data_IF_634798925461
#
_entry.id   IF_634798925461
#
_cell.length_a   1.000
_cell.length_b   1.000
_cell.length_c   1.000
_cell.angle_alpha   90.00
_cell.angle_beta   90.00
_cell.angle_gamma   90.00
#
_symmetry.space_group_name_H-M   'P 1'
#
loop_
_entity.id
_entity.type
_entity.pdbx_description
1 polymer ?
#
# COMPACT_ATOMS: atom_id res chain seq x y z
N UNK A 1 1.85 55.39 -79.16
CA UNK A 1 2.28 54.14 -78.01
C UNK A 1 1.73 54.55 -76.61
N UNK A 2 0.63 53.25 -76.64
CA UNK A 2 -0.61 53.45 -75.84
C UNK A 2 0.18 52.28 -74.75
N UNK A 3 0.48 52.73 -73.53
CA UNK A 3 0.45 51.60 -72.70
C UNK A 3 -0.50 52.14 -71.09
N UNK A 4 -1.62 51.21 -71.11
CA UNK A 4 -2.76 51.10 -70.03
C UNK A 4 -2.05 50.97 -68.65
N UNK A 5 -2.33 51.43 -68.21
CA UNK A 5 -1.52 51.15 -66.48
C UNK A 5 -3.49 50.55 -65.57
N UNK A 6 -3.65 49.31 -65.54
CA UNK A 6 -4.82 49.05 -64.41
C UNK A 6 -4.27 49.36 -63.02
N UNK A 7 -5.56 50.33 -62.59
CA UNK A 7 -5.78 50.57 -60.93
C UNK A 7 -6.04 49.63 -60.53
N UNK A 8 -5.53 48.42 -59.87
CA UNK A 8 -6.32 47.51 -58.70
C UNK A 8 -6.89 48.20 -57.58
N UNK A 9 -8.47 48.14 -57.10
CA UNK A 9 -9.31 48.55 -56.32
C UNK A 9 -8.82 48.12 -55.29
N UNK A 10 -8.56 48.23 -54.20
CA UNK A 10 -8.36 47.70 -52.30
C UNK A 10 -9.37 48.18 -52.13
N UNK A 11 -10.56 47.17 -51.71
CA UNK A 11 -11.57 47.14 -50.64
C UNK A 11 -11.10 47.15 -49.58
N UNK A 12 -11.16 48.01 -48.69
CA UNK A 12 -11.26 47.14 -47.28
C UNK A 12 -12.49 46.92 -46.81
N UNK A 13 -12.33 45.84 -46.43
CA UNK A 13 -13.76 45.13 -45.64
C UNK A 13 -13.34 45.39 -44.49
N UNK A 14 -14.09 46.42 -43.76
CA UNK A 14 -13.72 46.50 -42.39
C UNK A 14 -14.70 45.52 -41.66
N UNK A 15 -13.92 44.13 -40.98
CA UNK A 15 -14.87 43.00 -40.13
C UNK A 15 -14.67 43.71 -38.81
N UNK A 16 -16.31 44.41 -38.62
CA UNK A 16 -16.58 44.68 -37.31
C UNK A 16 -16.61 43.00 -36.85
N UNK A 17 -15.40 42.94 -35.53
CA UNK A 17 -15.46 41.79 -34.39
C UNK A 17 -16.52 41.90 -33.76
N UNK A 18 -17.10 41.10 -33.68
CA UNK A 18 -17.87 41.31 -32.62
C UNK A 18 -17.77 40.89 -31.35
N UNK A 19 -17.58 41.41 -30.31
CA UNK A 19 -16.91 40.81 -29.41
C UNK A 19 -18.02 39.96 -28.39
N UNK A 20 -18.53 38.62 -28.54
CA UNK A 20 -19.39 38.03 -28.04
C UNK A 20 -18.88 38.20 -26.61
N UNK A 21 -19.32 38.59 -25.57
CA UNK A 21 -18.60 38.26 -24.33
C UNK A 21 -19.66 36.81 -24.12
N UNK A 22 -18.42 35.78 -24.42
CA UNK A 22 -18.45 34.39 -23.94
C UNK A 22 -18.68 34.58 -22.62
N UNK A 23 -19.65 34.35 -22.12
CA UNK A 23 -20.23 34.23 -20.76
C UNK A 23 -19.61 32.99 -20.40
N UNK A 24 -18.36 32.25 -19.83
CA UNK A 24 -17.80 31.39 -19.32
C UNK A 24 -18.61 30.60 -18.44
N UNK A 25 -19.80 29.72 -19.23
CA UNK A 25 -20.80 28.54 -19.20
C UNK A 25 -19.33 27.45 -18.89
N UNK A 26 -19.39 27.04 -16.99
CA UNK A 26 -19.14 25.93 -16.97
C UNK A 26 -19.31 24.62 -17.80
N UNK A 27 -18.49 24.43 -18.60
CA UNK A 27 -18.53 23.00 -19.47
C UNK A 27 -18.92 21.93 -18.97
N UNK A 28 -20.02 21.48 -18.57
CA UNK A 28 -20.21 20.13 -18.04
C UNK A 28 -20.62 19.59 -18.94
N UNK A 29 -19.72 18.18 -18.88
CA UNK A 29 -19.83 17.50 -19.65
C UNK A 29 -20.27 16.06 -19.36
N UNK A 30 -21.33 15.36 -19.87
CA UNK A 30 -22.01 13.71 -19.49
C UNK A 30 -21.39 12.67 -19.73
N UNK A 31 -21.01 11.63 -18.74
CA UNK A 31 -20.40 10.58 -19.04
C UNK A 31 -21.80 10.18 -19.81
N UNK A 32 -21.33 9.23 -21.16
CA UNK A 32 -22.14 8.44 -21.93
C UNK A 32 -21.95 7.07 -21.23
N UNK A 33 -20.63 6.34 -21.28
CA UNK A 33 -20.36 5.07 -21.16
C UNK A 33 -19.51 4.96 -19.78
N UNK A 34 -19.99 3.89 -19.03
CA UNK A 34 -18.93 3.40 -18.01
C UNK A 34 -18.35 2.20 -18.13
N UNK A 35 -16.83 1.81 -17.75
CA UNK A 35 -16.72 0.26 -17.34
C UNK A 35 -17.10 0.10 -15.95
N UNK A 36 -18.08 -1.29 -16.24
CA UNK A 36 -18.69 -1.51 -14.95
C UNK A 36 -18.27 -3.68 -14.51
N UNK A 37 -18.04 -3.70 -13.58
CA UNK A 37 -17.91 -4.76 -12.81
C UNK A 37 -18.82 -4.86 -11.63
N UNK A 38 -19.51 -5.85 -11.48
CA UNK A 38 -20.54 -6.60 -10.60
C UNK A 38 -21.40 -7.42 -11.43
N UNK A 39 -22.51 -7.76 -10.78
CA UNK A 39 -22.68 -7.61 -9.17
C UNK A 39 -21.95 -8.15 -8.19
N UNK A 40 -21.63 -8.23 -7.27
CA UNK A 40 -20.71 -8.74 -6.12
C UNK A 40 -22.53 -8.95 -5.11
N UNK A 41 -22.61 -9.98 -4.70
CA UNK A 41 -23.45 -9.90 -3.83
C UNK A 41 -23.65 -9.74 -2.45
N UNK A 42 -24.24 -9.45 -1.74
CA UNK A 42 -24.14 -8.96 -0.19
C UNK A 42 -25.16 -9.63 0.25
N UNK A 43 -25.05 -10.48 1.60
CA UNK A 43 -25.85 -10.90 2.34
C UNK A 43 -26.32 -10.00 3.52
N UNK A 44 -27.30 -10.05 4.06
CA UNK A 44 -27.56 -9.21 5.30
C UNK A 44 -27.28 -10.34 6.41
N UNK A 45 -26.74 -9.74 7.51
CA UNK A 45 -25.86 -10.54 8.40
C UNK A 45 -27.51 -11.15 9.46
N UNK A 46 -26.85 -12.33 9.80
CA UNK A 46 -27.98 -12.78 10.98
C UNK A 46 -28.12 -11.98 12.07
N UNK A 47 -29.49 -12.09 12.49
CA UNK A 47 -30.16 -10.43 13.38
C UNK A 47 -29.73 -9.71 13.63
N UNK A 48 -29.81 -8.95 11.99
CA UNK A 48 -29.30 -7.51 11.38
C UNK A 48 -30.49 -6.83 11.71
N UNK A 49 -31.82 -7.35 12.54
CA UNK A 49 -33.13 -6.50 13.23
C UNK A 49 -32.56 -6.07 14.47
N UNK A 50 -31.41 -6.73 14.95
CA UNK A 50 -30.76 -6.33 16.49
C UNK A 50 -30.23 -5.23 16.62
N UNK A 51 -29.79 -4.90 17.52
CA UNK A 51 -28.89 -3.91 18.00
C UNK A 51 -27.65 -4.45 18.15
N UNK A 52 -26.18 -3.53 17.96
CA UNK A 52 -24.87 -3.92 18.20
C UNK A 52 -24.55 -3.92 20.15
N UNK A 53 -23.45 -4.41 20.26
CA UNK A 53 -23.02 -3.92 21.94
C UNK A 53 -22.91 -2.12 22.03
N UNK A 54 -22.83 -1.48 21.26
CA UNK A 54 -23.26 0.34 21.10
C UNK A 54 -24.49 0.56 21.20
N UNK A 55 -25.39 0.36 20.89
CA UNK A 55 -26.85 0.15 20.53
C UNK A 55 -27.30 0.76 19.28
N UNK A 56 -26.17 0.27 17.90
CA UNK A 56 -26.23 0.85 16.79
C UNK A 56 -27.56 0.01 16.01
N UNK A 57 -27.66 -0.20 14.78
CA UNK A 57 -28.34 -1.15 14.00
C UNK A 57 -27.42 -1.12 13.13
N UNK A 58 -28.08 -2.40 12.54
CA UNK A 58 -26.86 -3.27 11.07
C UNK A 58 -27.43 -1.83 9.90
N UNK A 59 -26.36 -1.18 9.46
CA UNK A 59 -26.46 -0.27 8.43
C UNK A 59 -25.60 -1.41 7.06
N UNK A 60 -26.59 -1.51 5.91
CA UNK A 60 -26.03 -2.08 4.57
C UNK A 60 -24.94 -1.21 4.01
N UNK A 61 -24.66 0.05 4.46
CA UNK A 61 -23.95 1.33 3.46
C UNK A 61 -22.32 0.88 3.98
N UNK A 62 -22.71 0.25 5.56
CA UNK A 62 -21.28 -0.17 5.94
C UNK A 62 -20.43 -1.17 5.29
N UNK A 63 -20.61 -1.98 4.28
CA UNK A 63 -19.85 -2.46 3.39
C UNK A 63 -19.41 -1.66 2.02
N UNK A 64 -19.99 -0.26 2.01
CA UNK A 64 -19.35 0.29 1.04
C UNK A 64 -17.81 0.51 1.26
N UNK A 65 -17.52 0.46 2.75
CA UNK A 65 -16.05 0.96 3.46
C UNK A 65 -15.34 -0.41 3.39
N UNK A 66 -15.61 -1.38 2.78
CA UNK A 66 -14.93 -2.82 2.77
C UNK A 66 -13.99 -2.30 1.60
N UNK A 67 -12.94 -3.18 1.82
CA UNK A 67 -11.81 -3.30 1.26
C UNK A 67 -12.11 -3.54 -0.57
N UNK A 68 -12.25 -2.78 -1.68
CA UNK A 68 -12.32 -3.75 -2.97
C UNK A 68 -11.45 -3.10 -4.09
N UNK A 69 -10.22 -4.02 -4.57
CA UNK A 69 -9.35 -3.79 -5.51
C UNK A 69 -10.53 -3.31 -6.99
N UNK A 70 -9.61 -1.87 -7.11
CA UNK A 70 -10.23 -1.39 -8.37
C UNK A 70 -9.74 -2.19 -9.43
N UNK A 71 -8.41 -3.57 -9.47
CA UNK A 71 -7.65 -3.60 -10.27
C UNK A 71 -9.43 -5.26 -10.89
N UNK A 72 -10.33 -5.20 -10.49
CA UNK A 72 -11.19 -5.92 -10.81
C UNK A 72 -12.04 -5.02 -12.10
N UNK A 73 -11.81 -3.82 -12.15
CA UNK A 73 -12.49 -3.01 -13.38
C UNK A 73 -11.34 -3.14 -14.45
N UNK A 74 -10.72 -3.72 -14.56
CA UNK A 74 -9.91 -4.99 -15.52
C UNK A 74 -10.17 -5.60 -16.47
N UNK A 75 -11.28 -6.39 -15.89
CA UNK A 75 -12.24 -7.62 -16.53
C UNK A 75 -13.44 -6.92 -16.56
N UNK A 76 -13.86 -5.58 -16.36
CA UNK A 76 -15.03 -4.99 -16.56
C UNK A 76 -16.07 -4.96 -18.07
N UNK A 77 -16.98 -4.91 -18.03
CA UNK A 77 -17.84 -4.48 -19.46
C UNK A 77 -18.27 -3.07 -19.63
N UNK A 78 -17.69 -2.34 -20.52
CA UNK A 78 -18.88 -1.42 -21.21
C UNK A 78 -19.99 -1.28 -21.17
N UNK A 79 -20.34 -0.46 -20.30
CA UNK A 79 -21.83 0.02 -19.94
C UNK A 79 -22.10 1.23 -20.22
N UNK A 80 -23.67 1.32 -20.97
CA UNK A 80 -24.24 3.07 -21.27
C UNK A 80 -24.39 3.22 -19.94
N UNK A 81 -24.70 4.79 -18.98
CA UNK A 81 -24.41 5.47 -18.26
C UNK A 81 -26.44 4.90 -17.95
N UNK A 82 -26.90 5.24 -18.78
CA UNK A 82 -28.50 4.94 -18.78
C UNK A 82 -29.07 3.51 -18.06
N UNK A 83 -28.00 2.42 -18.67
CA UNK A 83 -28.26 1.10 -18.49
C UNK A 83 -27.34 0.86 -17.32
N UNK A 84 -27.22 1.03 -16.66
CA UNK A 84 -26.12 0.99 -15.72
C UNK A 84 -26.83 0.08 -14.12
N UNK A 85 -28.09 1.02 -13.95
CA UNK A 85 -29.42 0.26 -12.58
C UNK A 85 -30.04 -0.41 -13.32
N UNK A 86 -30.73 -0.61 -14.38
CA UNK A 86 -31.37 -1.32 -15.46
C UNK A 86 -31.45 -2.80 -15.08
N UNK A 87 -30.22 -3.78 -14.89
CA UNK A 87 -29.97 -4.96 -15.02
C UNK A 87 -29.97 -5.26 -13.44
N UNK A 88 -29.36 -4.51 -12.74
CA UNK A 88 -28.42 -4.91 -11.11
C UNK A 88 -29.63 -4.36 -10.41
N UNK A 89 -30.52 -3.86 -10.28
CA UNK A 89 -31.76 -3.32 -8.91
C UNK A 89 -32.34 -4.85 -8.43
N UNK A 90 -31.79 -5.99 -8.42
CA UNK A 90 -32.97 -6.93 -7.99
C UNK A 90 -32.35 -8.01 -6.82
N UNK A 91 -31.19 -7.70 -6.42
CA UNK A 91 -30.87 -7.70 -5.08
C UNK A 91 -29.57 -7.12 -4.55
N UNK A 92 -29.51 -7.54 -3.12
CA UNK A 92 -27.97 -6.43 -2.71
C UNK A 92 -27.19 -6.72 -3.07
N UNK A 93 -25.90 -5.82 -3.60
CA UNK A 93 -24.76 -6.48 -4.38
C UNK A 93 -24.25 -4.74 -4.07
N UNK A 94 -22.80 -4.85 -4.46
CA UNK A 94 -21.68 -4.19 -4.38
C UNK A 94 -21.40 -4.24 -5.65
N UNK A 95 -20.80 -2.46 -6.32
CA UNK A 95 -20.74 -2.35 -7.88
C UNK A 95 -19.48 -1.62 -7.81
N UNK A 96 -18.89 -1.78 -8.95
CA UNK A 96 -17.94 -0.50 -9.25
C UNK A 96 -18.51 0.15 -10.67
N UNK A 97 -18.30 0.72 -10.97
CA UNK A 97 -18.41 1.76 -12.09
C UNK A 97 -16.88 2.74 -13.01
N UNK A 98 -16.82 2.89 -13.24
CA UNK A 98 -15.33 3.73 -14.06
C UNK A 98 -15.36 4.39 -15.16
N UNK A 99 -14.90 6.02 -15.71
CA UNK A 99 -14.38 6.24 -16.55
C UNK A 99 -13.65 7.25 -16.14
N UNK A 100 -12.69 8.06 -17.36
CA UNK A 100 -11.50 8.75 -17.56
C UNK A 100 -12.12 10.08 -17.43
N UNK A 101 -11.50 10.79 -16.98
CA UNK A 101 -11.21 12.67 -16.98
C UNK A 101 -9.96 13.36 -17.19
N UNK A 102 -9.91 13.44 -18.67
CA UNK A 102 -8.47 14.31 -18.85
C UNK A 102 -8.38 15.78 -18.90
N UNK A 103 -7.12 16.30 -18.78
CA UNK A 103 -7.52 17.55 -18.65
C UNK A 103 -6.07 18.36 -18.79
N UNK A 104 -5.42 19.61 -19.55
CA UNK A 104 -4.59 19.96 -19.62
C UNK A 104 -3.63 21.03 -19.37
N UNK A 105 -4.68 21.42 -18.21
CA UNK A 105 -4.16 22.44 -16.48
C UNK A 105 -4.91 22.16 -15.48
N UNK A 106 -4.29 23.05 -14.69
CA UNK A 106 -5.00 22.14 -13.20
C UNK A 106 -6.23 23.10 -13.37
N UNK A 107 -7.21 21.95 -12.97
CA UNK A 107 -8.54 22.22 -13.03
C UNK A 107 -9.27 21.99 -11.39
N UNK A 108 -10.59 23.08 -11.00
CA UNK A 108 -11.09 22.48 -10.18
C UNK A 108 -12.21 22.14 -10.71
N UNK A 109 -12.90 20.32 -10.57
CA UNK A 109 -13.53 19.76 -11.26
C UNK A 109 -15.01 19.53 -10.02
N UNK A 110 -16.04 19.52 -10.40
CA UNK A 110 -17.25 18.56 -9.83
C UNK A 110 -18.23 17.66 -10.91
N UNK A 111 -17.63 16.44 -10.07
CA UNK A 111 -18.44 15.11 -10.42
C UNK A 111 -19.41 15.10 -9.67
N UNK A 112 -20.81 15.48 -10.48
CA UNK A 112 -22.23 15.07 -10.32
C UNK A 112 -22.45 13.47 -10.32
N UNK A 113 -23.13 13.02 -9.55
CA UNK A 113 -23.74 11.27 -9.78
C UNK A 113 -25.17 11.66 -8.97
N UNK A 114 -26.04 11.04 -10.10
CA UNK A 114 -27.25 11.53 -9.59
C UNK A 114 -27.78 9.84 -9.94
N UNK A 115 -28.99 9.05 -9.33
CA UNK A 115 -29.10 8.44 -9.22
C UNK A 115 -29.14 7.15 -8.72
N UNK A 116 -27.81 7.36 -7.34
CA UNK A 116 -27.48 7.00 -6.37
C UNK A 116 -28.14 6.70 -5.21
N UNK A 117 -28.53 6.33 -4.08
CA UNK A 117 -28.33 6.78 -2.68
C UNK A 117 -27.59 6.23 -1.78
N UNK A 118 -27.01 5.53 -2.29
CA UNK A 118 -25.64 4.69 -1.55
C UNK A 118 -23.98 4.54 -1.89
N UNK A 119 -23.27 5.36 -2.43
CA UNK A 119 -22.44 5.38 -3.44
C UNK A 119 -20.76 5.84 -2.59
N UNK A 120 -19.55 5.71 -2.77
CA UNK A 120 -18.14 6.29 -2.66
C UNK A 120 -17.91 6.55 -4.08
N UNK A 121 -17.26 8.05 -3.81
CA UNK A 121 -16.25 8.15 -5.09
C UNK A 121 -14.63 8.43 -4.90
N UNK A 122 -14.20 8.09 -6.14
CA UNK A 122 -12.86 7.71 -5.62
C UNK A 122 -12.32 8.24 -6.99
N UNK A 123 -11.20 9.72 -7.09
CA UNK A 123 -10.03 9.84 -8.20
C UNK A 123 -8.80 9.75 -8.60
N UNK A 124 -8.46 8.87 -9.22
CA UNK A 124 -6.85 7.90 -8.66
C UNK A 124 -6.85 7.23 -8.10
N UNK A 125 -7.66 6.71 -7.35
CA UNK A 125 -7.81 5.40 -6.24
C UNK A 125 -7.94 6.25 -4.93
N UNK A 126 -8.15 7.93 -4.87
CA UNK A 126 -8.30 8.49 -3.65
C UNK A 126 -10.08 8.55 -3.33
N UNK A 127 -10.30 8.55 -2.01
CA UNK A 127 -11.74 8.69 -2.09
C UNK A 127 -11.83 10.41 -1.98
N UNK A 128 -13.02 10.71 -2.57
CA UNK A 128 -13.47 11.65 -2.64
C UNK A 128 -14.43 11.89 -1.92
N UNK A 129 -14.62 13.29 -0.77
CA UNK A 129 -16.04 13.79 -0.37
C UNK A 129 -17.06 14.11 -0.72
N UNK A 130 -17.75 13.34 -0.94
CA UNK A 130 -19.41 13.61 -1.37
C UNK A 130 -20.46 14.46 -0.60
N UNK A 131 -20.79 15.35 -1.20
CA UNK A 131 -22.06 16.32 -0.55
C UNK A 131 -23.26 16.38 -1.46
N UNK A 132 -24.49 15.99 -0.93
CA UNK A 132 -25.73 15.14 -1.42
C UNK A 132 -24.95 14.45 -2.92
N UNK A 133 -25.14 15.05 -4.36
CA UNK A 133 -24.93 14.36 -5.32
C UNK A 133 -23.48 14.95 -6.34
N UNK A 134 -22.47 15.77 -5.20
CA UNK A 134 -21.68 16.50 -5.99
C UNK A 134 -20.34 16.11 -5.34
N UNK A 135 -19.12 15.81 -5.69
CA UNK A 135 -17.70 16.03 -4.99
C UNK A 135 -16.99 17.07 -6.05
N UNK A 136 -16.33 17.85 -5.22
CA UNK A 136 -15.32 18.37 -5.71
C UNK A 136 -13.89 18.28 -5.62
N UNK A 137 -13.43 18.20 -6.20
CA UNK A 137 -12.05 17.36 -6.63
C UNK A 137 -11.08 18.63 -7.42
N UNK A 138 -9.15 18.86 -7.49
CA UNK A 138 -8.34 19.22 -8.13
C UNK A 138 -7.79 18.09 -8.93
N UNK A 139 -7.92 18.21 -10.40
CA UNK A 139 -7.52 17.51 -11.41
C UNK A 139 -6.29 18.64 -11.35
N UNK A 140 -5.09 17.91 -11.81
CA UNK A 140 -3.88 18.43 -12.36
C UNK A 140 -3.78 17.74 -14.08
N UNK A 141 -3.04 18.76 -14.26
CA UNK A 141 -2.80 18.18 -15.92
C UNK A 141 -2.59 16.76 -16.31
N UNK A 142 -3.39 15.98 -17.12
CA UNK A 142 -3.53 14.63 -16.37
C UNK A 142 -4.61 13.99 -17.35
N UNK A 143 -4.56 12.53 -17.46
CA UNK A 143 -6.20 12.04 -17.37
C UNK A 143 -5.85 11.19 -15.99
N UNK A 144 -7.61 11.67 -15.25
CA UNK A 144 -7.46 10.66 -14.28
C UNK A 144 -8.68 9.84 -13.93
N UNK A 145 -8.51 9.05 -13.62
CA UNK A 145 -9.42 7.66 -13.48
C UNK A 145 -10.79 7.80 -12.08
N UNK A 146 -11.51 7.91 -12.78
CA UNK A 146 -12.83 7.78 -11.34
C UNK A 146 -13.66 6.96 -11.20
N UNK A 147 -13.23 6.50 -9.94
CA UNK A 147 -14.01 5.40 -9.56
C UNK A 147 -15.55 5.58 -8.78
N UNK A 148 -16.72 4.93 -9.19
CA UNK A 148 -17.86 5.14 -8.53
C UNK A 148 -17.83 3.54 -7.62
N UNK A 149 -18.08 3.74 -6.40
CA UNK A 149 -18.34 2.47 -5.71
C UNK A 149 -19.59 2.37 -5.12
N UNK A 150 -20.54 1.17 -5.59
CA UNK A 150 -22.17 1.77 -5.46
C UNK A 150 -22.75 0.32 -5.08
N UNK A 151 -23.54 0.71 -4.14
CA UNK A 151 -24.32 -0.89 -3.14
C UNK A 151 -26.13 -0.31 -4.22
N UNK A 152 -26.49 -1.88 -4.80
CA UNK A 152 -27.78 -2.21 -4.62
C UNK A 152 -28.51 -2.56 -3.61
N UNK A 153 -29.57 -2.03 -3.56
CA UNK A 153 -30.77 -2.64 -2.50
C UNK A 153 -31.98 -3.28 -3.52
N UNK A 154 -32.03 -4.66 -2.97
CA UNK A 154 -33.28 -5.50 -3.12
C UNK A 154 -34.65 -4.85 -2.41
N UNK A 155 -35.13 -4.41 -3.24
CA UNK A 155 -36.89 -3.72 -2.68
C UNK A 155 -37.26 -4.88 -1.51
N UNK A 156 -36.85 -5.14 -0.36
CA UNK A 156 -38.10 -5.89 0.28
C UNK A 156 -38.86 -5.64 1.25
N UNK A 157 -39.16 -4.01 1.09
CA UNK A 157 -39.80 -2.93 1.70
C UNK A 157 -41.51 -3.30 0.62
N UNK A 158 -42.89 -3.73 1.50
CA UNK A 158 -43.93 -3.90 0.61
C UNK A 158 -44.34 -2.36 0.39
N UNK A 159 -43.79 -1.44 0.63
CA UNK A 159 -44.35 -0.23 -0.54
C UNK A 159 -44.43 -0.33 -2.03
N UNK A 160 -45.31 -0.28 -2.41
CA UNK A 160 -45.39 -0.83 -3.66
C UNK A 160 -45.73 0.76 -4.66
N UNK A 161 -45.32 1.62 -4.21
CA UNK A 161 -45.58 3.18 -4.71
C UNK A 161 -44.76 3.76 -4.54
N UNK A 162 -43.06 3.62 -4.23
CA UNK A 162 -41.83 4.26 -4.42
C UNK A 162 -41.04 4.05 -5.19
N UNK A 163 -40.46 4.65 -6.31
CA UNK A 163 -39.19 4.58 -6.85
C UNK A 163 -39.38 3.10 -8.22
N UNK A 164 -40.43 3.60 -8.66
CA UNK A 164 -40.33 2.58 -10.43
C UNK A 164 -39.69 3.58 -11.00
N UNK A 165 -39.34 5.19 -10.84
CA UNK A 165 -39.19 6.18 -11.66
C UNK A 165 -37.49 6.36 -11.54
N UNK A 166 -36.77 5.91 -10.11
CA UNK A 166 -35.54 6.77 -9.77
C UNK A 166 -34.83 5.48 -10.15
N UNK A 167 -34.97 4.33 -10.82
CA UNK A 167 -33.88 4.08 -11.70
C UNK A 167 -33.55 3.75 -12.64
N UNK A 168 -34.84 5.17 -13.17
CA UNK A 168 -34.59 5.39 -15.12
C UNK A 168 -33.16 6.77 -15.10
N UNK A 169 -33.04 7.29 -14.00
CA UNK A 169 -32.10 8.45 -14.42
C UNK A 169 -30.77 8.42 -13.33
N UNK A 170 -30.20 6.94 -14.01
CA UNK A 170 -28.54 7.46 -13.45
C UNK A 170 -27.91 8.61 -14.52
N UNK A 171 -27.18 9.56 -13.89
CA UNK A 171 -26.25 10.40 -14.69
C UNK A 171 -24.99 10.65 -13.88
N UNK A 172 -24.26 10.95 -14.61
CA UNK A 172 -22.92 11.32 -14.50
C UNK A 172 -22.36 12.38 -15.29
N UNK A 173 -21.94 13.51 -14.53
CA UNK A 173 -21.64 14.79 -15.21
C UNK A 173 -20.28 15.41 -14.33
N UNK A 174 -19.07 15.85 -15.25
CA UNK A 174 -18.22 16.43 -14.88
C UNK A 174 -18.27 17.70 -15.80
N UNK A 175 -17.98 19.03 -13.96
CA UNK A 175 -18.63 20.22 -14.99
C UNK A 175 -17.34 20.73 -14.20
N UNK A 176 -16.06 21.40 -15.22
CA UNK A 176 -15.13 22.47 -15.04
C UNK A 176 -15.79 23.45 -14.35
N UNK A 177 -15.34 23.91 -12.97
CA UNK A 177 -14.92 25.29 -12.37
C UNK A 177 -13.87 26.22 -13.36
N UNK A 178 -14.10 27.45 -13.59
CA UNK A 178 -13.40 28.10 -14.24
C UNK A 178 -13.27 28.17 -16.16
N UNK A 179 -14.13 27.57 -16.47
CA UNK A 179 -14.22 27.17 -18.40
C UNK A 179 -13.30 26.93 -19.02
N UNK A 180 -12.79 25.66 -18.33
CA UNK A 180 -10.99 25.09 -18.63
C UNK A 180 -11.93 23.84 -19.20
N UNK A 181 -11.23 23.23 -20.77
CA UNK A 181 -11.60 22.22 -20.78
C UNK A 181 -11.33 21.23 -20.35
N UNK A 182 -12.39 20.00 -20.71
CA UNK A 182 -12.56 19.04 -19.87
C UNK A 182 -12.66 17.70 -21.20
N UNK A 183 -12.15 16.43 -20.77
CA UNK A 183 -12.76 15.86 -21.74
C UNK A 183 -12.90 14.13 -20.67
N UNK A 184 -14.14 13.51 -21.40
CA UNK A 184 -14.91 12.53 -20.38
C UNK A 184 -14.30 11.54 -21.40
N UNK A 185 -13.54 10.07 -21.30
CA UNK A 185 -13.13 9.06 -21.91
C UNK A 185 -13.45 7.98 -21.29
N UNK A 186 -13.87 6.93 -22.00
CA UNK A 186 -14.10 5.86 -21.71
C UNK A 186 -12.95 5.24 -20.81
N UNK A 187 -13.28 4.42 -19.61
CA UNK A 187 -11.99 4.05 -18.69
C UNK A 187 -11.73 2.54 -19.68
N UNK A 188 -10.85 2.39 -20.38
CA UNK A 188 -9.87 1.44 -20.57
C UNK A 188 -8.89 1.03 -19.49
N UNK A 189 -9.13 -0.51 -19.68
CA UNK A 189 -8.05 -1.25 -18.88
C UNK A 189 -6.56 -0.83 -19.15
N UNK A 190 -6.15 -0.31 -20.53
CA UNK A 190 -5.22 -0.07 -20.95
C UNK A 190 -4.77 1.55 -21.05
N UNK A 191 -5.43 2.37 -20.27
CA UNK A 191 -5.72 3.93 -20.09
C UNK A 191 -4.71 4.23 -19.68
N UNK A 192 -3.11 4.51 -21.15
CA UNK A 192 -2.05 5.11 -20.84
C UNK A 192 -2.66 6.60 -20.33
N UNK A 193 -2.03 6.63 -19.19
CA UNK A 193 -2.30 8.22 -18.44
C UNK A 193 -0.70 8.96 -18.24
N UNK A 194 -0.84 9.88 -18.59
CA UNK A 194 0.44 10.68 -18.37
C UNK A 194 1.06 10.64 -16.66
N UNK A 195 1.96 10.34 -16.10
CA UNK A 195 2.57 9.99 -14.87
C UNK A 195 2.52 11.78 -14.53
N UNK A 196 2.44 11.36 -13.30
CA UNK A 196 2.49 12.60 -11.94
C UNK A 196 3.69 12.60 -11.19
N UNK A 197 4.29 13.26 -10.49
CA UNK A 197 4.76 13.31 -9.45
C UNK A 197 4.39 12.29 -8.68
N UNK A 198 3.26 12.35 -7.82
CA UNK A 198 3.30 11.04 -7.12
C UNK A 198 3.08 9.63 -7.39
N UNK A 199 3.04 9.69 -8.97
CA UNK A 199 3.43 8.01 -9.03
C UNK A 199 4.71 8.06 -9.19
N UNK A 200 5.50 8.86 -9.26
CA UNK A 200 6.89 8.84 -9.44
C UNK A 200 7.43 8.30 -7.86
N UNK A 201 6.75 8.91 -6.64
CA UNK A 201 7.13 8.85 -6.14
C UNK A 201 6.26 7.71 -4.48
N UNK A 202 4.91 7.87 -5.03
CA UNK A 202 4.43 6.64 -4.19
C UNK A 202 3.81 5.39 -4.82
N UNK A 203 4.64 4.67 -6.24
CA UNK A 203 5.03 3.82 -6.44
C UNK A 203 5.57 2.64 -6.33
N UNK A 204 4.58 1.65 -5.61
CA UNK A 204 5.41 0.70 -5.26
C UNK A 204 6.83 0.05 -5.60
N UNK A 205 7.40 -0.25 -4.79
CA UNK A 205 9.11 -0.53 -5.76
C UNK A 205 9.06 -2.09 -4.89
N UNK A 206 10.05 -2.94 -5.07
CA UNK A 206 9.88 -4.45 -5.32
C UNK A 206 11.47 -4.26 -4.64
N UNK A 207 11.88 -4.75 -3.05
CA UNK A 207 12.76 -4.10 -2.56
C UNK A 207 13.68 -5.31 -2.29
N UNK A 208 12.90 -6.63 -2.24
CA UNK A 208 13.96 -7.57 -2.01
C UNK A 208 13.39 -8.96 -2.90
N UNK A 209 13.90 -10.17 -3.08
CA UNK A 209 13.17 -11.52 -3.64
C UNK A 209 13.83 -12.14 -3.26
N UNK A 210 13.02 -13.26 -2.35
CA UNK A 210 14.02 -14.42 -1.45
C UNK A 210 13.15 -15.54 -2.68
N UNK A 211 13.83 -16.57 -2.80
CA UNK A 211 13.71 -18.05 -3.01
C UNK A 211 13.45 -18.82 -1.79
N UNK A 212 12.12 -20.03 -1.66
CA UNK A 212 12.64 -21.18 -1.12
C UNK A 212 13.67 -21.83 -0.91
N UNK A 213 13.99 -22.52 -0.12
CA UNK A 213 15.19 -23.67 -0.78
C UNK A 213 14.68 -24.67 -1.90
N UNK A 214 13.47 -24.87 -1.98
CA UNK A 214 13.36 -25.72 -2.89
C UNK A 214 13.14 -24.67 -4.10
N UNK A 215 13.08 -23.96 -4.33
CA UNK A 215 12.25 -22.90 -5.41
C UNK A 215 11.34 -22.73 -6.12
N UNK A 216 10.46 -22.95 -5.27
CA UNK A 216 9.13 -23.44 -5.59
C UNK A 216 7.97 -22.34 -5.21
N UNK A 217 8.83 -21.33 -3.93
CA UNK A 217 8.23 -20.26 -3.81
C UNK A 217 8.82 -19.14 -3.96
N UNK A 218 8.50 -17.95 -3.96
CA UNK A 218 9.38 -16.74 -3.92
C UNK A 218 8.77 -15.93 -2.49
N UNK A 219 9.48 -14.73 -1.48
CA UNK A 219 8.67 -13.85 -0.68
C UNK A 219 9.07 -13.05 -1.54
N UNK A 220 8.18 -12.44 -2.09
CA UNK A 220 8.72 -10.49 -2.66
C UNK A 220 8.12 -9.97 -1.76
N UNK A 221 9.23 -8.66 -1.29
CA UNK A 221 8.90 -7.12 -0.70
C UNK A 221 8.78 -6.50 -1.44
N UNK A 222 7.09 -5.56 -1.00
CA UNK A 222 7.04 -4.45 -1.82
C UNK A 222 6.99 -3.29 -0.83
N UNK A 223 7.70 -2.24 -0.95
CA UNK A 223 7.26 -0.99 -0.50
C UNK A 223 7.18 0.36 -1.30
N UNK A 224 6.50 1.07 -0.39
CA UNK A 224 6.09 2.06 -0.89
C UNK A 224 5.75 3.28 0.05
N UNK A 225 5.53 4.40 -0.89
CA UNK A 225 5.15 5.46 0.57
C UNK A 225 3.92 6.60 0.06
N UNK A 226 3.01 6.52 1.00
CA UNK A 226 1.53 6.99 0.95
C UNK A 226 1.72 8.73 0.32
N UNK A 227 0.75 9.45 -0.34
CA UNK A 227 0.96 10.36 -0.21
C UNK A 227 0.96 11.48 0.95
N UNK A 228 0.63 11.30 1.57
CA UNK A 228 1.09 11.84 3.11
C UNK A 228 2.71 11.63 3.87
N UNK A 229 3.33 10.87 3.07
CA UNK A 229 4.48 10.43 3.13
C UNK A 229 5.33 9.22 4.17
N UNK A 230 3.75 8.31 4.67
CA UNK A 230 4.14 7.64 5.09
C UNK A 230 4.43 6.23 4.16
N UNK A 231 5.27 5.66 4.91
CA UNK A 231 6.23 4.51 4.04
C UNK A 231 5.26 3.43 5.25
N UNK A 232 5.26 2.41 3.83
CA UNK A 232 4.51 1.07 3.93
C UNK A 232 5.44 0.14 3.48
N UNK A 233 5.31 -1.37 4.10
CA UNK A 233 5.74 -2.51 3.40
C UNK A 233 4.70 -3.73 3.43
N UNK A 234 4.78 -4.83 2.57
CA UNK A 234 4.27 -5.63 2.56
C UNK A 234 5.08 -7.11 1.62
N UNK A 235 4.74 -8.28 2.48
CA UNK A 235 5.86 -9.32 1.97
C UNK A 235 4.53 -10.11 1.35
N UNK A 236 4.84 -10.42 -0.31
CA UNK A 236 4.27 -11.41 -0.81
C UNK A 236 4.69 -12.60 -0.81
N UNK A 237 3.98 -13.73 -0.09
CA UNK A 237 4.55 -15.25 -0.66
C UNK A 237 4.14 -15.65 -2.45
N UNK A 238 4.64 -15.34 -3.25
CA UNK A 238 4.31 -15.43 -4.34
C UNK A 238 4.48 -17.30 -5.22
N UNK A 239 4.24 -18.28 -6.15
CA UNK A 239 4.42 -19.07 -6.50
C UNK A 239 5.57 -18.77 -7.74
N UNK A 240 6.56 -19.59 -7.50
CA UNK A 240 7.53 -18.93 -8.59
C UNK A 240 7.70 -19.26 -9.92
N UNK A 241 6.97 -20.27 -10.19
CA UNK A 241 6.98 -20.05 -12.10
C UNK A 241 5.18 -19.76 -12.38
N UNK A 242 4.56 -19.69 -11.61
CA UNK A 242 3.54 -18.31 -12.23
C UNK A 242 3.26 -17.22 -11.73
N UNK A 243 4.35 -16.93 -10.86
CA UNK A 243 4.11 -15.53 -10.21
C UNK A 243 2.53 -14.72 -9.47
N UNK A 244 1.78 -16.23 -9.15
CA UNK A 244 0.58 -15.65 -8.89
C UNK A 244 1.07 -15.51 -7.30
N UNK A 245 0.11 -14.50 -6.70
CA UNK A 245 0.52 -14.50 -5.09
C UNK A 245 -0.46 -15.35 -4.40
N UNK A 246 0.36 -15.92 -3.10
CA UNK A 246 -0.36 -17.41 -2.54
C UNK A 246 -0.73 -16.57 -1.07
N UNK A 247 -0.25 -15.68 -0.55
CA UNK A 247 -0.34 -14.77 0.75
C UNK A 247 0.55 -13.62 1.03
N UNK A 248 -0.36 -12.50 1.64
CA UNK A 248 0.38 -11.31 2.16
C UNK A 248 0.63 -11.86 3.39
N UNK A 249 1.67 -10.51 3.87
CA UNK A 249 2.03 -10.36 5.18
C UNK A 249 2.85 -8.72 5.44
N UNK A 250 2.26 -8.66 6.73
CA UNK A 250 2.83 -7.23 7.17
C UNK A 250 4.37 -7.23 7.90
N UNK A 251 4.13 -8.58 8.62
CA UNK A 251 5.57 -9.30 9.26
C UNK A 251 6.87 -9.31 7.99
N UNK A 252 7.76 -9.41 8.58
CA UNK A 252 9.04 -9.33 7.86
C UNK A 252 9.10 -11.29 8.14
N UNK A 253 8.80 -11.62 7.43
CA UNK A 253 9.12 -13.25 6.41
C UNK A 253 9.90 -13.50 5.94
N UNK A 254 10.75 -14.31 6.61
CA UNK A 254 12.25 -14.71 5.78
C UNK A 254 12.27 -16.23 6.13
N UNK A 255 12.87 -16.80 4.77
CA UNK A 255 13.07 -18.54 4.78
C UNK A 255 13.81 -19.06 5.93
N UNK A 256 13.62 -20.43 6.34
CA UNK A 256 14.59 -21.22 6.69
C UNK A 256 15.61 -21.72 6.11
N UNK A 257 16.81 -21.86 6.13
CA UNK A 257 17.42 -22.19 5.28
C UNK A 257 17.44 -23.55 4.87
N UNK A 258 16.95 -24.29 5.68
CA UNK A 258 16.94 -26.22 4.52
C UNK A 258 15.25 -26.47 4.52
N UNK A 259 14.28 -26.74 5.51
CA UNK A 259 12.92 -26.73 5.77
C UNK A 259 11.87 -25.62 4.88
N UNK A 260 11.69 -25.28 3.92
CA UNK A 260 11.14 -24.70 2.94
C UNK A 260 10.03 -23.76 3.96
N UNK A 261 9.98 -24.04 5.17
CA UNK A 261 9.35 -23.18 6.12
C UNK A 261 9.38 -21.41 6.22
N UNK A 262 8.46 -20.67 6.41
CA UNK A 262 8.90 -19.26 6.09
C UNK A 262 8.96 -19.64 8.08
N UNK A 263 9.64 -17.89 8.28
CA UNK A 263 9.74 -17.62 9.62
C UNK A 263 9.65 -16.30 9.80
N UNK A 264 9.37 -15.65 10.99
CA UNK A 264 9.08 -14.19 11.65
C UNK A 264 9.08 -13.77 13.31
N UNK A 265 9.29 -13.13 13.81
CA UNK A 265 9.39 -12.86 15.43
C UNK A 265 8.39 -11.57 15.39
N UNK A 266 7.81 -11.83 16.85
CA UNK A 266 6.57 -11.10 17.11
C UNK A 266 7.00 -10.66 18.52
N UNK A 267 6.74 -9.72 19.78
CA UNK A 267 6.96 -9.72 20.60
C UNK A 267 5.78 -10.90 21.33
N UNK A 268 6.71 -11.05 22.36
CA UNK A 268 5.80 -12.21 22.95
C UNK A 268 4.59 -11.54 24.11
N UNK A 269 3.20 -11.99 23.51
CA UNK A 269 2.13 -11.34 24.24
C UNK A 269 2.32 -12.15 25.60
N UNK A 270 1.05 -11.21 26.45
CA UNK A 270 1.06 -11.37 27.96
C UNK A 270 0.53 -12.90 27.84
N UNK A 271 0.13 -13.51 27.11
CA UNK A 271 -0.06 -15.11 26.68
C UNK A 271 0.79 -15.88 26.70
N UNK A 272 1.82 -15.55 25.98
CA UNK A 272 2.96 -16.55 25.97
C UNK A 272 3.39 -16.84 27.27
N UNK A 273 3.59 -18.07 27.11
CA UNK A 273 4.08 -19.40 27.90
C UNK A 273 5.13 -18.69 28.72
N UNK A 274 4.78 -17.86 29.76
CA UNK A 274 6.39 -17.41 30.32
C UNK A 274 6.81 -18.28 31.08
N UNK A 275 7.96 -18.99 30.42
CA UNK A 275 8.20 -19.38 31.17
C UNK A 275 9.21 -18.85 32.93
N UNK A 276 9.43 -19.14 34.05
CA UNK A 276 10.09 -18.05 34.92
C UNK A 276 11.26 -17.30 34.62
N UNK A 277 11.01 -16.13 34.28
CA UNK A 277 12.32 -15.56 33.84
C UNK A 277 11.72 -15.02 32.99
N UNK A 278 10.48 -14.53 32.10
CA UNK A 278 10.43 -13.75 31.19
C UNK A 278 11.47 -12.17 31.52
N UNK A 279 12.34 -12.45 30.47
CA UNK A 279 13.45 -11.31 29.91
C UNK A 279 12.49 -9.78 29.13
N UNK A 280 12.16 -8.35 29.94
CA UNK A 280 11.86 -7.72 29.20
C UNK A 280 12.37 -7.51 27.97
N UNK A 281 11.41 -7.38 26.95
CA UNK A 281 11.92 -7.71 25.19
C UNK A 281 11.68 -9.04 24.45
N UNK A 282 11.34 -10.11 25.27
CA UNK A 282 11.13 -11.43 24.71
C UNK A 282 10.45 -11.36 23.13
N UNK A 283 11.01 -11.82 22.74
CA UNK A 283 10.14 -12.39 21.37
C UNK A 283 9.78 -14.13 20.95
N UNK A 284 8.72 -14.02 20.39
CA UNK A 284 8.92 -15.58 19.66
C UNK A 284 9.00 -15.55 18.15
N UNK A 285 9.60 -17.04 18.11
CA UNK A 285 9.83 -16.93 16.94
C UNK A 285 8.86 -18.14 16.36
N UNK A 286 8.39 -17.74 15.43
CA UNK A 286 6.86 -17.83 14.36
C UNK A 286 7.30 -19.11 13.35
N UNK A 287 7.35 -20.08 12.89
CA UNK A 287 7.18 -20.41 11.39
C UNK A 287 6.07 -20.79 11.17
N UNK A 288 5.69 -20.44 9.60
CA UNK A 288 4.82 -20.40 8.49
C UNK A 288 5.26 -21.49 7.48
N UNK A 289 4.10 -22.95 7.65
CA UNK A 289 4.01 -23.71 6.47
C UNK A 289 3.46 -22.76 5.22
N UNK A 290 4.17 -22.57 4.12
CA UNK A 290 3.75 -22.01 2.95
C UNK A 290 2.93 -23.17 2.21
N UNK A 291 2.36 -24.23 2.34
CA UNK A 291 1.64 -24.96 1.73
C UNK A 291 0.13 -24.65 2.26
N UNK A 292 0.39 -24.66 3.74
CA UNK A 292 -1.29 -24.74 4.53
C UNK A 292 -1.51 -23.57 5.22
N UNK A 293 -0.36 -22.23 5.44
CA UNK A 293 -0.75 -21.35 6.42
C UNK A 293 -0.65 -22.11 7.61
N UNK A 294 -0.29 -22.67 7.99
CA UNK A 294 0.09 -23.02 9.30
C UNK A 294 0.94 -22.59 10.05
N UNK A 295 0.90 -22.50 11.19
CA UNK A 295 1.92 -21.69 12.18
C UNK A 295 1.86 -22.01 13.25
N UNK A 296 3.24 -21.95 13.93
CA UNK A 296 3.57 -23.08 14.85
C UNK A 296 4.95 -21.84 15.54
N UNK A 297 4.94 -21.93 16.91
CA UNK A 297 5.95 -21.34 17.84
C UNK A 297 6.74 -22.12 18.18
N UNK A 298 7.54 -21.71 17.31
CA UNK A 298 9.25 -22.44 16.78
C UNK A 298 9.91 -22.26 18.80
N UNK A 299 9.89 -21.19 19.29
CA UNK A 299 10.53 -20.76 20.38
C UNK A 299 9.81 -19.86 20.43
N UNK A 300 9.34 -19.42 22.02
CA UNK A 300 8.54 -18.55 23.09
C UNK A 300 9.55 -17.67 23.59
N UNK A 301 10.33 -17.42 24.06
CA UNK A 301 11.38 -16.60 24.49
C UNK A 301 12.76 -16.40 24.05
N UNK A 302 12.75 -15.89 22.94
CA UNK A 302 14.18 -15.80 22.37
C UNK A 302 14.51 -14.12 22.77
N UNK A 303 15.91 -13.76 23.05
CA UNK A 303 16.61 -12.42 22.81
C UNK A 303 15.80 -11.64 21.52
N UNK A 304 15.48 -10.24 22.04
CA UNK A 304 15.39 -9.31 21.08
C UNK A 304 16.73 -9.05 20.36
N UNK A 305 16.45 -8.69 18.64
CA UNK A 305 17.98 -8.66 18.40
C UNK A 305 17.88 -9.48 16.90
N UNK A 306 18.88 -9.24 16.23
CA UNK A 306 19.48 -9.90 14.41
C UNK A 306 20.05 -11.03 14.85
N UNK A 307 19.51 -12.18 14.11
CA UNK A 307 20.22 -13.31 14.45
C UNK A 307 20.05 -14.03 12.75
N UNK A 308 20.63 -14.97 12.74
CA UNK A 308 20.80 -16.40 11.56
C UNK A 308 20.65 -17.52 12.07
N UNK A 309 19.93 -18.22 11.38
CA UNK A 309 19.99 -19.82 11.65
C UNK A 309 20.99 -20.47 11.05
N UNK A 310 21.25 -21.23 12.03
CA UNK A 310 22.07 -22.56 11.59
C UNK A 310 21.84 -23.49 10.30
N UNK A 311 22.78 -23.50 9.33
CA UNK A 311 22.44 -24.24 8.31
C UNK A 311 21.66 -25.54 8.82
N UNK A 312 21.75 -26.35 9.69
CA UNK A 312 21.27 -27.90 10.46
C UNK A 312 19.69 -27.07 11.26
N UNK A 313 19.77 -25.88 11.08
CA UNK A 313 18.28 -25.11 11.97
C UNK A 313 18.06 -25.96 13.39
N UNK A 314 18.81 -25.92 14.09
CA UNK A 314 19.41 -26.36 15.33
C UNK A 314 19.35 -25.23 16.43
N UNK A 315 20.07 -24.04 15.98
CA UNK A 315 20.53 -22.83 16.62
C UNK A 315 20.21 -21.39 15.99
N UNK A 316 20.07 -20.64 16.16
CA UNK A 316 20.65 -18.91 16.16
C UNK A 316 21.71 -18.29 16.35
N UNK A 317 22.53 -17.63 15.45
CA UNK A 317 23.97 -17.11 16.12
C UNK A 317 23.10 -15.35 15.81
N UNK A 318 23.13 -15.06 17.17
CA UNK A 318 22.47 -13.59 17.00
C UNK A 318 23.67 -12.36 17.66
N UNK A 319 23.77 -11.54 17.10
CA UNK A 319 24.80 -10.41 17.17
C UNK A 319 24.00 -9.95 17.95
N UNK A 320 24.16 -9.60 19.31
CA UNK A 320 23.56 -8.91 20.19
C UNK A 320 24.67 -7.29 20.60
N UNK A 321 23.97 -6.50 21.18
CA UNK A 321 24.85 -5.40 21.84
C UNK A 321 24.90 -5.17 23.30
N UNK A 322 26.24 -4.61 23.58
CA UNK A 322 26.40 -4.65 25.06
C UNK A 322 26.17 -2.74 24.74
N UNK A 323 25.40 -2.46 26.21
CA UNK A 323 25.80 -0.92 26.28
C UNK A 323 26.98 -1.08 26.88
N UNK A 324 28.22 0.33 26.68
CA UNK A 324 29.05 1.20 26.99
C UNK A 324 28.48 1.55 28.53
N UNK A 325 29.60 1.27 29.72
CA UNK A 325 29.16 2.06 31.02
C UNK A 325 28.53 3.76 30.38
N UNK A 326 27.10 3.59 31.41
CA UNK A 326 27.17 5.26 31.42
C UNK A 326 28.20 6.05 32.75
N UNK A 327 28.33 7.23 31.84
CA UNK A 327 29.12 8.16 32.54
C UNK A 327 28.33 9.33 32.71
N UNK A 328 28.39 9.59 33.92
CA UNK A 328 27.94 11.46 34.32
C UNK A 328 28.29 12.20 33.04
N UNK A 329 27.29 13.05 32.83
CA UNK A 329 27.49 13.98 31.58
C UNK A 329 28.93 15.30 31.89
N UNK A 330 29.22 15.41 33.33
CA UNK A 330 30.27 16.39 33.85
C UNK A 330 31.54 15.44 33.71
N UNK A 331 31.58 14.10 34.15
CA UNK A 331 32.53 13.40 34.13
C UNK A 331 33.04 12.25 33.25
N UNK A 332 33.57 12.00 32.40
CA UNK A 332 33.66 10.73 31.96
C UNK A 332 34.79 10.22 31.49
N UNK A 333 35.42 9.06 31.20
CA UNK A 333 36.42 8.28 30.80
C UNK A 333 37.02 8.75 29.56
N UNK A 334 38.62 9.25 29.56
CA UNK A 334 39.28 9.56 28.51
C UNK A 334 40.76 8.59 28.06
N UNK A 335 39.90 7.40 26.97
CA UNK A 335 40.65 6.16 27.05
C UNK A 335 42.05 6.52 26.60
N UNK A 336 42.24 7.45 25.66
CA UNK A 336 43.22 8.12 25.03
C UNK A 336 43.63 9.57 24.45
N UNK A 337 44.61 10.55 25.17
CA UNK A 337 44.82 11.58 25.29
C UNK A 337 44.01 12.28 24.04
N UNK A 338 44.08 11.79 22.60
CA UNK A 338 43.28 12.29 21.11
C UNK A 338 42.08 11.89 21.19
N UNK A 339 41.62 11.06 22.02
CA UNK A 339 40.11 10.53 22.09
C UNK A 339 39.44 11.48 22.05
N UNK A 340 38.03 12.28 20.43
CA UNK A 340 37.58 12.55 20.17
C UNK A 340 36.16 12.25 20.54
N UNK A 341 35.82 11.30 21.15
CA UNK A 341 34.47 10.79 21.73
C UNK A 341 34.97 9.69 22.82
N UNK A 342 35.39 10.47 24.17
CA UNK A 342 35.87 9.89 25.15
C UNK A 342 34.64 8.93 25.86
N UNK A 343 35.04 8.22 26.73
CA UNK A 343 33.80 7.33 26.99
C UNK A 343 33.54 5.78 26.71
N UNK A 344 32.91 4.87 27.24
CA UNK A 344 32.79 3.65 26.96
C UNK A 344 31.81 3.26 25.61
N UNK A 345 32.20 2.81 24.69
CA UNK A 345 31.45 2.67 23.33
C UNK A 345 30.54 1.12 23.85
N UNK A 346 29.56 1.09 23.13
CA UNK A 346 29.00 0.05 22.80
C UNK A 346 29.52 -1.08 21.79
N UNK A 347 29.37 -2.21 22.37
CA UNK A 347 30.03 -3.45 21.41
C UNK A 347 29.08 -4.22 21.06
N UNK A 348 28.98 -4.68 20.03
CA UNK A 348 28.51 -5.67 19.54
C UNK A 348 29.47 -7.26 19.21
N UNK A 349 28.80 -8.18 20.12
CA UNK A 349 29.40 -9.88 20.54
C UNK A 349 28.03 -10.95 19.58
N UNK A 350 28.93 -12.12 19.79
CA UNK A 350 28.08 -12.80 18.89
C UNK A 350 27.71 -13.88 20.53
N UNK A 351 26.61 -14.49 19.99
CA UNK A 351 26.07 -15.51 21.19
C UNK A 351 25.20 -16.65 20.43
N UNK A 352 25.25 -17.82 20.60
CA UNK A 352 24.40 -18.70 20.23
C UNK A 352 23.27 -19.16 20.95
N UNK A 353 22.22 -19.04 20.65
CA UNK A 353 20.79 -19.74 21.00
C UNK A 353 20.79 -21.05 20.36
N UNK A 354 20.41 -22.28 21.60
CA UNK A 354 20.09 -23.52 21.14
C UNK A 354 18.82 -23.39 21.64
N UNK A 355 17.88 -24.01 19.74
CA UNK A 355 16.45 -24.24 19.79
C UNK A 355 15.70 -25.35 20.48
N UNK A 356 16.69 -26.42 21.27
CA UNK A 356 15.62 -27.75 21.83
C UNK A 356 15.72 -27.23 23.12
N UNK A 357 17.17 -26.72 23.65
CA UNK A 357 17.06 -26.17 25.63
C UNK A 357 17.10 -24.74 26.04
N UNK A 358 16.86 -23.64 24.89
CA UNK A 358 16.42 -22.40 25.11
C UNK A 358 17.71 -21.67 25.66
N UNK A 359 18.99 -21.95 25.96
CA UNK A 359 20.38 -21.34 26.26
C UNK A 359 20.52 -20.63 25.26
N UNK A 360 21.31 -19.49 25.93
CA UNK A 360 21.58 -18.51 24.99
C UNK A 360 23.13 -18.72 25.25
N UNK A 361 24.13 -18.73 24.92
CA UNK A 361 25.80 -19.04 25.03
C UNK A 361 26.50 -18.11 24.14
N UNK A 362 27.12 -17.12 25.03
CA UNK A 362 28.44 -16.05 24.54
C UNK A 362 29.26 -16.81 23.78
N UNK A 363 29.16 -16.59 22.57
CA UNK A 363 30.80 -17.18 21.34
C UNK A 363 31.60 -16.15 22.09
N UNK A 364 31.70 -15.18 21.83
CA UNK A 364 32.70 -13.74 22.12
C UNK A 364 32.49 -13.31 22.83
N UNK A 365 33.91 -12.52 23.76
CA UNK A 365 33.80 -11.67 24.60
C UNK A 365 35.08 -10.75 24.39
N UNK A 366 35.21 -9.30 25.19
CA UNK A 366 35.73 -8.44 24.91
C UNK A 366 35.61 -7.22 24.24
N UNK A 367 36.61 -6.62 24.40
CA UNK A 367 36.32 -4.84 23.81
C UNK A 367 36.13 -4.54 22.33
N UNK A 368 36.41 -5.55 21.74
CA UNK A 368 36.18 -5.65 19.91
C UNK A 368 34.88 -5.24 19.45
N UNK A 369 34.00 -4.87 18.49
CA UNK A 369 33.05 -5.31 17.99
C UNK A 369 33.45 -6.46 17.08
N UNK A 370 32.38 -7.62 17.02
CA UNK A 370 32.46 -8.73 16.38
C UNK A 370 31.27 -8.87 15.90
N UNK A 371 31.31 -9.32 14.30
CA UNK A 371 30.29 -9.76 13.45
C UNK A 371 29.91 -10.64 12.62
N UNK A 372 29.12 -11.76 12.53
CA UNK A 372 29.06 -12.40 11.85
C UNK A 372 29.16 -12.24 10.37
N UNK A 373 29.88 -13.37 9.85
CA UNK A 373 30.12 -13.30 7.72
C UNK A 373 29.33 -13.78 6.90
N UNK A 374 29.44 -15.45 7.85
CA UNK A 374 29.03 -16.88 7.52
C UNK A 374 28.76 -17.57 8.37
N UNK A 375 28.34 -18.89 7.78
CA UNK A 375 28.46 -20.21 9.11
C UNK A 375 28.48 -21.13 7.98
N UNK A 376 29.47 -22.19 8.41
CA UNK A 376 29.55 -23.33 7.29
C UNK A 376 28.82 -24.43 7.25
N UNK A 377 28.36 -24.87 6.18
CA UNK A 377 27.32 -25.70 5.79
C UNK A 377 27.03 -26.99 6.86
N UNK A 378 27.79 -27.28 7.59
CA UNK A 378 27.79 -28.61 8.55
C UNK A 378 27.47 -27.80 9.76
N UNK A 379 27.36 -26.42 9.97
CA UNK A 379 26.75 -25.34 11.40
C UNK A 379 27.96 -25.61 12.23
N UNK A 380 29.33 -25.90 11.65
CA UNK A 380 30.19 -26.09 12.94
C UNK A 380 31.44 -25.20 12.97
N UNK A 381 31.08 -24.38 11.98
CA UNK A 381 32.00 -22.82 12.19
C UNK A 381 31.88 -21.89 11.80
N UNK A 382 32.34 -20.87 12.37
CA UNK A 382 31.61 -19.35 12.08
C UNK A 382 32.65 -18.50 11.61
N UNK A 383 32.54 -17.69 10.45
CA UNK A 383 33.32 -16.92 9.85
C UNK A 383 32.78 -15.55 10.54
N UNK A 384 33.67 -14.72 11.09
CA UNK A 384 33.62 -13.78 12.04
C UNK A 384 34.45 -12.73 11.43
N UNK A 385 34.00 -11.69 11.50
CA UNK A 385 35.10 -10.35 11.65
C UNK A 385 34.90 -9.80 12.76
N UNK A 386 36.58 -9.14 13.02
CA UNK A 386 37.07 -8.06 14.14
C UNK A 386 36.64 -6.83 13.83
N UNK A 387 36.37 -5.86 14.20
CA UNK A 387 36.72 -4.32 14.29
C UNK A 387 37.28 -4.04 15.15
N UNK A 388 38.39 -3.46 15.32
CA UNK A 388 39.36 -2.75 16.29
C UNK A 388 39.19 -1.16 15.86
N UNK A 389 38.85 -0.49 17.08
CA UNK A 389 38.84 1.08 16.78
C UNK A 389 39.96 1.53 17.29
N UNK A 390 40.69 2.52 16.61
CA UNK A 390 42.35 3.10 17.38
C UNK A 390 41.54 4.83 17.33
N UNK A 391 41.48 5.34 18.20
CA UNK A 391 41.35 6.27 18.52
C UNK A 391 42.17 7.82 18.18
N UNK A 392 43.57 7.16 18.15
CA UNK A 392 44.27 8.37 17.88
C UNK A 392 44.91 8.14 16.13
N UNK A 393 45.08 7.19 15.86
CA UNK A 393 45.64 6.58 14.54
C UNK A 393 44.71 6.55 13.32
N UNK A 394 45.16 6.70 12.94
CA UNK A 394 44.23 6.26 11.09
C UNK A 394 45.24 4.91 10.28
N UNK A 395 43.82 4.65 9.60
CA UNK A 395 42.97 4.50 10.28
C UNK A 395 42.31 4.19 11.58
N UNK A 396 41.26 5.32 11.40
CA UNK A 396 40.04 4.74 12.56
C UNK A 396 39.95 3.76 12.93
N UNK A 397 39.52 2.93 12.03
CA UNK A 397 39.05 1.48 12.32
C UNK A 397 39.78 0.32 11.65
N UNK A 398 40.19 -0.50 11.95
CA UNK A 398 40.78 -1.80 11.32
C UNK A 398 39.78 -2.90 11.17
N UNK A 399 39.43 -3.38 10.53
CA UNK A 399 38.72 -4.96 10.26
C UNK A 399 39.64 -6.03 10.26
N UNK A 400 39.32 -6.97 10.62
CA UNK A 400 40.20 -8.41 10.62
C UNK A 400 39.30 -10.17 10.43
#
# INVERSE_FOLDING_TARGET
MIKTTRKSLWALTFSAALCASLSANADTIEVQKLKHVGPFPVSTPWMADSVNVKGEKFAMEGVLDSPLSFNLLNNGKEVAASQLLADNAKQNALHLASFTVSNTSRTKATVEVKGLKQYRLFVDGEQVKVNGDKAETVLLPSTHTVVIKYLTASDSSSDKTADKDAAKDFKVSVTAADGKQLSVGEASANTKRTLNIYDAICMPNYSSVALSPNGKFMIVRKTWVDRQGKNHSINELRNSQTNKVVASFEENVRWMPRTNKMYFTEKAGDNAIAGEGKADGAMQLITINPLNMEREVMAANIPEGWFQFTPDEKSLIYTLYMEGRKQDAQVFDVKEPDDRQPGWRNRSYLAKYDLASGILQPLTFGYHNVYLNDISADSRYLLIGKSEERLTKRPTTVNS
#
